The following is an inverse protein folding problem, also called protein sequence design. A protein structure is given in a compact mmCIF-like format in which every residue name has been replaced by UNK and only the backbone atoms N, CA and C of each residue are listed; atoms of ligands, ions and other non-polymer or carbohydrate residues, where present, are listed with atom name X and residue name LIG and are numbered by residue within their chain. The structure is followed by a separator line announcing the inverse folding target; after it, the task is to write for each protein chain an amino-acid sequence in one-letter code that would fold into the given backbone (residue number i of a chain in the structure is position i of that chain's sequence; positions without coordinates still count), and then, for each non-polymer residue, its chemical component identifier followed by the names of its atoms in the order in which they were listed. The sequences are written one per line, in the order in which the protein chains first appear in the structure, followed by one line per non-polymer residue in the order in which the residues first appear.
data_IF_381089451469
#
_entry.id   IF_381089451469
#
_cell.length_a   1.000
_cell.length_b   1.000
_cell.length_c   1.000
_cell.angle_alpha   90.00
_cell.angle_beta   90.00
_cell.angle_gamma   90.00
#
_symmetry.space_group_name_H-M   'P 1'
#
loop_
_entity.id
_entity.type
_entity.pdbx_description
1 polymer ?
#
# COMPACT_ATOMS: atom_id res chain seq x y z
N UNK A 1 -0.58 1.90 -12.17
CA UNK A 1 -0.60 0.98 -10.73
C UNK A 1 0.81 1.99 -10.58
N UNK A 2 0.61 2.64 -9.11
CA UNK A 2 1.31 3.47 -8.47
C UNK A 2 1.73 3.15 -6.90
N UNK A 3 2.63 3.39 -6.36
CA UNK A 3 2.83 2.93 -4.50
C UNK A 3 2.45 4.14 -3.73
N UNK A 4 1.54 4.19 -3.10
CA UNK A 4 0.88 5.49 -2.21
C UNK A 4 1.42 4.63 -0.52
N UNK A 5 2.10 5.38 0.15
CA UNK A 5 2.55 5.31 1.78
C UNK A 5 1.97 6.53 2.22
N UNK A 6 1.15 6.19 3.72
CA UNK A 6 1.21 7.22 4.27
C UNK A 6 0.26 6.54 5.80
N UNK A 7 0.36 7.38 6.77
CA UNK A 7 0.15 6.95 8.12
C UNK A 7 -1.30 6.54 8.55
N UNK A 8 -1.41 5.44 8.54
CA UNK A 8 -3.00 4.58 8.55
C UNK A 8 -3.72 4.10 7.18
N UNK A 9 -2.56 4.45 6.37
CA UNK A 9 -3.07 3.95 4.83
C UNK A 9 -3.70 2.78 4.81
N UNK A 10 -4.80 1.94 4.37
CA UNK A 10 -5.57 1.01 4.09
C UNK A 10 -6.17 0.57 2.43
N UNK A 11 -5.97 1.74 1.98
CA UNK A 11 -6.76 1.51 0.70
C UNK A 11 -5.46 2.84 -0.32
N UNK A 12 -6.36 2.75 -1.41
CA UNK A 12 -5.64 3.93 -2.24
C UNK A 12 -5.63 5.05 -1.94
N UNK A 13 -5.13 6.43 -2.75
CA UNK A 13 -5.79 8.11 -2.37
C UNK A 13 -5.92 8.12 -3.45
N UNK A 14 -5.69 7.38 -5.04
CA UNK A 14 -6.56 7.75 -6.19
C UNK A 14 -6.58 6.04 -6.82
N UNK A 15 -7.62 6.27 -8.04
CA UNK A 15 -7.89 5.03 -8.93
C UNK A 15 -6.29 4.04 -9.38
N UNK A 16 -5.27 5.33 -9.30
CA UNK A 16 -3.88 4.34 -9.48
C UNK A 16 -2.92 3.64 -8.55
N UNK A 17 -3.20 4.09 -7.34
CA UNK A 17 -2.36 3.24 -6.00
C UNK A 17 -3.11 1.96 -5.82
N UNK A 18 -2.09 0.98 -6.24
CA UNK A 18 -2.43 -0.41 -6.17
C UNK A 18 -2.25 -0.57 -5.49
N UNK A 19 -0.70 -0.62 -4.78
CA UNK A 19 -0.20 -0.80 -3.64
C UNK A 19 0.05 0.15 -2.60
N UNK A 20 0.07 -0.34 -1.23
CA UNK A 20 -0.46 1.18 -0.37
C UNK A 20 0.43 0.65 0.83
N UNK A 21 1.20 1.22 1.69
CA UNK A 21 1.62 1.00 2.48
C UNK A 21 1.27 2.24 4.25
N UNK A 22 1.00 0.74 4.64
CA UNK A 22 0.84 2.00 6.19
C UNK A 22 1.98 2.14 6.95
N UNK A 23 2.38 3.32 6.85
CA UNK A 23 4.04 3.84 7.55
C UNK A 23 3.60 3.42 9.24
N UNK A 24 2.41 3.42 9.92
CA UNK A 24 2.26 3.38 11.07
C UNK A 24 1.63 1.56 12.09
N UNK A 25 2.29 0.69 10.81
CA UNK A 25 1.79 -0.98 11.23
C UNK A 25 2.80 -1.31 10.90
N UNK A 26 3.22 -0.91 9.35
CA UNK A 26 4.20 -1.48 8.85
C UNK A 26 3.29 -2.36 7.61
N UNK A 27 2.03 -2.49 7.33
CA UNK A 27 1.25 -3.40 6.44
C UNK A 27 1.06 -3.00 5.18
N UNK A 28 1.53 -3.62 4.36
CA UNK A 28 1.55 -3.69 2.72
C UNK A 28 -0.21 -4.57 2.36
N UNK A 29 -0.78 -3.38 1.62
CA UNK A 29 -2.18 -3.83 0.66
C UNK A 29 -1.83 -3.47 -0.46
N UNK A 30 -2.28 -4.65 -1.16
CA UNK A 30 -3.03 -4.60 -2.40
C UNK A 30 -4.35 -3.82 -2.71
N UNK A 31 -4.62 -2.97 -3.34
CA UNK A 31 -6.50 -2.38 -3.47
C UNK A 31 -6.14 -2.41 -5.34
N UNK A 32 -7.18 -3.50 -5.83
CA UNK A 32 -7.75 -3.86 -6.88
C UNK A 32 -8.06 -2.29 -7.51
N UNK A 33 -8.86 -1.67 -6.83
CA UNK A 33 -9.53 -0.32 -7.70
C UNK A 33 -8.72 1.01 -7.55
N UNK A 34 -8.06 0.93 -6.74
CA UNK A 34 -6.89 2.27 -6.22
C UNK A 34 -7.71 2.65 -4.79
N UNK A 35 -8.88 2.59 -4.34
CA UNK A 35 -9.62 3.33 -3.50
C UNK A 35 -10.38 2.21 -2.44
N UNK A 36 -11.26 3.07 -1.73
CA UNK A 36 -11.80 1.72 -0.78
C UNK A 36 -13.30 1.34 -1.49
N UNK A 37 -13.45 1.72 -2.33
CA UNK A 37 -14.72 0.75 -2.96
C UNK A 37 -14.08 -0.37 -3.41
N UNK A 38 -14.03 -1.27 -2.80
CA UNK A 38 -13.33 -2.57 -3.42
C UNK A 38 -12.55 -3.01 -2.36
N UNK A 39 -12.26 -2.81 -1.39
CA UNK A 39 -11.52 -3.46 -0.49
C UNK A 39 -9.66 -4.10 -0.38
N UNK A 40 -9.54 -3.88 0.19
CA UNK A 40 -8.25 -4.04 0.03
C UNK A 40 -7.38 -5.54 0.74
N UNK A 41 -6.04 -6.20 0.06
CA UNK A 41 -5.50 -7.38 0.85
C UNK A 41 -4.63 -7.44 1.22
N UNK A 42 -4.49 -7.47 2.49
CA UNK A 42 -3.40 -8.04 3.04
C UNK A 42 -2.02 -8.65 2.66
N UNK A 43 -1.22 -7.96 1.93
CA UNK A 43 -0.02 -8.66 0.97
C UNK A 43 0.80 -9.45 2.52
N UNK A 44 1.68 -8.07 3.10
CA UNK A 44 2.58 -8.64 3.66
C UNK A 44 2.66 -7.29 5.26
N UNK A 45 3.50 -8.22 6.07
CA UNK A 45 3.65 -7.39 7.55
C UNK A 45 5.01 -7.12 7.46
N UNK A 46 5.86 -6.13 6.95
CA UNK A 46 7.21 -5.72 7.15
C UNK A 46 7.48 -5.01 8.63
N UNK A 47 6.75 -5.21 9.17
CA UNK A 47 7.02 -4.37 11.10
C UNK A 47 6.93 -2.86 11.33
N UNK A 48 7.17 -2.53 12.90
CA UNK A 48 6.82 -1.06 12.53
C UNK A 48 7.92 -0.19 12.18
N UNK A 49 8.39 0.95 11.16
CA UNK A 49 9.65 2.01 11.15
C UNK A 49 10.30 1.28 10.30
N UNK A 50 9.78 0.29 9.45
CA UNK A 50 10.49 0.13 8.38
C UNK A 50 9.83 1.04 7.07
N UNK A 51 11.25 1.69 6.64
CA UNK A 51 10.72 2.07 5.11
C UNK A 51 10.73 1.66 4.03
N UNK A 52 9.86 1.78 2.83
CA UNK A 52 9.13 1.15 1.94
C UNK A 52 9.15 2.14 0.84
N UNK A 53 9.73 2.44 -0.70
CA UNK A 53 9.83 3.55 -1.16
C UNK A 53 9.45 2.31 -2.54
N UNK A 54 9.01 3.48 -3.41
CA UNK A 54 8.49 2.91 -5.04
C UNK A 54 9.30 1.99 -5.90
N UNK A 55 10.61 2.23 -5.65
CA UNK A 55 12.05 1.79 -6.22
C UNK A 55 12.06 0.42 -5.49
N UNK A 56 11.69 0.24 -4.37
CA UNK A 56 12.06 -1.52 -3.74
C UNK A 56 11.09 -2.18 -4.14
N UNK A 57 10.12 -2.03 -5.09
CA UNK A 57 8.93 -2.77 -6.14
C UNK A 57 8.90 -3.05 -7.14
N UNK A 58 9.40 -4.06 -7.57
CA UNK A 58 9.42 -4.82 -8.98
C UNK A 58 8.19 -5.38 -9.32
N UNK A 59 7.20 -5.20 -10.44
CA UNK A 59 6.42 -6.55 -10.63
C UNK A 59 6.74 -6.47 -12.25
N UNK A 60 6.68 -8.10 -12.48
CA UNK A 60 7.34 -8.39 -13.96
C UNK A 60 5.88 -8.61 -14.58
#
# INVERSE_FOLDING_TARGET
MRFFAAVGAVSGHDADDRLVYNTATGELYYDGNGDLAGGSELLATLGLGKALIATDIVVN
#
